data_IF_022641272681
#
_entry.id   IF_022641272681
#
_cell.length_a   1.000
_cell.length_b   1.000
_cell.length_c   1.000
_cell.angle_alpha   90.00
_cell.angle_beta   90.00
_cell.angle_gamma   90.00
#
_symmetry.space_group_name_H-M   'P 1'
#
loop_
_entity.id
_entity.type
_entity.pdbx_description
1 polymer ?
#
# COMPACT_ATOMS: atom_id res chain seq x y z
N UNK A 1 46.37 -25.29 5.68
CA UNK A 1 46.44 -24.21 5.36
C UNK A 1 45.10 -24.31 4.21
N UNK A 2 43.84 -23.98 4.86
CA UNK A 2 42.50 -23.57 4.06
C UNK A 2 43.05 -22.12 3.32
N UNK A 3 43.30 -21.88 1.91
CA UNK A 3 43.16 -20.95 1.07
C UNK A 3 42.35 -20.14 1.15
N UNK A 4 42.94 -18.57 1.89
CA UNK A 4 41.65 -17.67 1.92
C UNK A 4 41.13 -17.00 0.79
N UNK A 5 40.60 -18.03 -0.10
CA UNK A 5 39.63 -17.51 -1.06
C UNK A 5 38.37 -16.80 -0.39
N UNK A 6 38.03 -15.65 -0.53
CA UNK A 6 36.85 -14.41 -0.49
C UNK A 6 35.78 -15.59 -0.77
N UNK A 7 34.90 -15.91 0.04
CA UNK A 7 33.57 -16.44 -0.83
C UNK A 7 32.83 -15.50 -1.95
N UNK A 8 32.13 -15.79 -2.95
CA UNK A 8 32.11 -14.97 -3.64
C UNK A 8 30.67 -14.32 -3.10
N UNK A 9 30.52 -12.82 -4.04
CA UNK A 9 29.71 -12.15 -3.16
C UNK A 9 27.87 -12.86 -3.14
N UNK A 10 27.86 -12.16 -2.26
CA UNK A 10 25.75 -12.26 -2.23
C UNK A 10 25.30 -11.72 -3.15
N UNK A 11 23.97 -11.82 -3.55
CA UNK A 11 23.35 -10.93 -4.28
C UNK A 11 22.52 -10.54 -3.22
N UNK A 12 22.53 -8.86 -3.36
CA UNK A 12 21.09 -8.45 -2.91
C UNK A 12 20.29 -7.76 -3.74
N UNK A 13 18.95 -7.65 -3.19
CA UNK A 13 17.72 -6.91 -3.96
C UNK A 13 17.79 -5.16 -2.75
N UNK A 14 18.01 -4.11 -3.32
CA UNK A 14 17.86 -2.60 -2.07
C UNK A 14 16.29 -2.22 -2.75
N UNK A 15 15.43 -1.73 -1.88
CA UNK A 15 14.16 -1.44 -1.90
C UNK A 15 14.02 -0.38 -0.68
N UNK A 16 14.17 0.70 -1.47
CA UNK A 16 14.83 1.55 -0.25
C UNK A 16 16.16 1.76 0.69
N UNK A 17 16.15 1.43 1.57
CA UNK A 17 17.13 1.62 3.23
C UNK A 17 17.12 0.05 3.18
N UNK A 18 16.14 -0.59 2.67
CA UNK A 18 16.35 -2.43 2.85
C UNK A 18 17.12 -3.35 2.11
N UNK A 19 17.59 -4.27 2.56
CA UNK A 19 18.43 -5.28 1.46
C UNK A 19 17.51 -6.83 1.50
N UNK A 20 17.41 -7.48 0.98
CA UNK A 20 16.71 -8.45 0.55
C UNK A 20 17.90 -9.65 -0.18
N UNK A 21 18.07 -10.93 0.43
CA UNK A 21 19.18 -11.33 -0.32
C UNK A 21 18.21 -12.42 -1.35
N UNK A 22 19.06 -12.30 -2.33
CA UNK A 22 18.12 -12.87 -3.87
C UNK A 22 19.42 -14.32 -3.63
N UNK A 23 20.50 -13.99 -3.55
CA UNK A 23 21.44 -15.32 -3.18
C UNK A 23 22.61 -15.35 -2.22
N UNK A 24 22.89 -16.33 -1.50
CA UNK A 24 23.53 -16.68 -0.47
C UNK A 24 23.17 -16.63 0.81
N UNK A 25 21.80 -16.53 1.36
CA UNK A 25 21.29 -17.09 2.53
C UNK A 25 22.46 -17.62 3.25
N UNK A 26 22.51 -18.57 2.94
CA UNK A 26 23.65 -19.77 4.03
C UNK A 26 24.60 -19.06 4.42
N UNK A 27 25.16 -17.65 3.35
CA UNK A 27 26.80 -17.18 3.70
C UNK A 27 26.45 -15.67 4.81
N UNK A 28 25.03 -15.17 4.32
CA UNK A 28 24.54 -14.23 5.31
C UNK A 28 24.77 -15.25 6.68
N UNK A 29 23.83 -15.96 7.00
CA UNK A 29 24.22 -16.45 8.12
C UNK A 29 25.48 -17.17 8.70
N UNK A 30 26.06 -18.26 7.75
CA UNK A 30 27.31 -17.98 8.43
C UNK A 30 28.06 -16.70 8.84
N UNK A 31 27.80 -16.09 8.11
CA UNK A 31 28.67 -14.66 8.48
C UNK A 31 28.04 -13.60 9.45
N UNK A 32 26.62 -13.77 9.46
CA UNK A 32 26.17 -13.41 11.11
C UNK A 32 26.45 -14.67 12.49
N UNK A 33 27.06 -15.28 12.49
CA UNK A 33 27.10 -16.19 13.04
C UNK A 33 28.69 -16.36 14.00
N UNK A 34 29.19 -15.81 12.89
CA UNK A 34 30.63 -15.73 12.66
C UNK A 34 31.26 -14.14 13.02
N UNK A 35 30.25 -12.85 13.33
CA UNK A 35 29.76 -11.48 13.96
C UNK A 35 30.43 -10.67 12.96
N UNK A 36 30.54 -10.80 11.63
CA UNK A 36 30.89 -9.91 10.86
C UNK A 36 30.12 -8.99 10.63
N UNK A 37 30.18 -7.80 10.99
CA UNK A 37 29.40 -6.44 10.63
C UNK A 37 29.01 -6.39 8.88
N UNK A 38 30.09 -7.11 7.42
CA UNK A 38 30.03 -6.50 6.50
C UNK A 38 30.33 -8.05 6.13
N UNK A 39 29.50 -7.92 4.66
CA UNK A 39 29.78 -8.96 3.77
C UNK A 39 29.72 -8.44 2.36
N UNK A 40 30.79 -8.67 1.32
CA UNK A 40 30.71 -8.39 0.19
C UNK A 40 29.33 -8.75 -1.02
N UNK A 41 28.84 -7.81 -1.21
CA UNK A 41 27.61 -7.91 -2.27
C UNK A 41 27.54 -7.18 -3.62
N UNK A 42 26.77 -8.17 -4.43
CA UNK A 42 26.33 -7.57 -6.01
C UNK A 42 25.03 -7.10 -5.39
N UNK A 43 24.66 -5.76 -5.27
CA UNK A 43 23.40 -5.24 -5.10
C UNK A 43 22.19 -4.50 -6.58
N UNK A 44 21.69 -5.43 -6.54
CA UNK A 44 20.13 -4.30 -7.75
C UNK A 44 19.43 -3.63 -7.06
N UNK A 45 19.39 -2.90 -7.22
CA UNK A 45 18.77 -1.15 -6.56
C UNK A 45 17.45 -1.40 -7.68
N UNK A 46 16.17 -1.23 -6.42
CA UNK A 46 14.85 -1.16 -7.12
C UNK A 46 13.82 -0.03 -6.27
N UNK A 47 14.26 1.64 -7.25
CA UNK A 47 13.38 2.32 -6.96
C UNK A 47 11.70 2.28 -7.48
N UNK A 48 11.19 1.68 -5.99
CA UNK A 48 9.99 1.47 -5.88
C UNK A 48 8.77 2.84 -5.32
N UNK A 49 8.05 3.29 -5.81
CA UNK A 49 7.33 4.53 -5.00
C UNK A 49 6.70 4.05 -4.06
N UNK A 50 6.89 3.16 -3.64
CA UNK A 50 5.82 2.02 -2.17
C UNK A 50 6.95 2.12 -1.52
N UNK A 51 7.02 3.12 -0.15
CA UNK A 51 7.89 3.61 0.67
C UNK A 51 8.07 1.41 1.58
N UNK A 52 9.07 1.05 1.50
CA UNK A 52 9.37 -0.31 2.14
C UNK A 52 9.83 -0.25 3.68
N UNK A 53 8.92 -0.21 3.97
CA UNK A 53 8.81 -0.86 5.86
C UNK A 53 9.42 -1.95 5.88
N UNK A 54 10.54 -1.61 7.12
CA UNK A 54 11.09 -2.64 8.35
C UNK A 54 10.58 -3.96 7.88
N UNK A 55 9.12 -4.15 7.97
CA UNK A 55 8.59 -5.27 7.97
C UNK A 55 8.13 -5.78 7.07
N UNK A 56 8.22 -5.33 5.87
CA UNK A 56 8.04 -5.98 4.68
C UNK A 56 8.12 -7.65 4.44
N UNK A 57 7.18 -8.69 5.04
CA UNK A 57 7.37 -10.00 4.88
C UNK A 57 6.98 -10.17 3.09
N UNK A 58 7.00 -11.46 2.60
CA UNK A 58 6.60 -11.94 1.29
C UNK A 58 5.31 -12.22 1.14
N UNK A 59 4.73 -12.35 2.33
CA UNK A 59 3.12 -12.18 2.44
C UNK A 59 2.86 -10.41 1.92
N UNK A 60 3.60 -9.60 2.22
CA UNK A 60 3.12 -8.19 1.81
C UNK A 60 2.77 -7.97 0.25
N UNK A 61 3.68 -8.18 -0.48
CA UNK A 61 4.23 -8.39 -1.55
C UNK A 61 3.19 -7.71 -2.20
N UNK A 62 1.96 -9.30 -2.46
CA UNK A 62 1.01 -9.14 -3.34
C UNK A 62 0.55 -7.68 -3.28
N UNK A 63 0.28 -7.37 -2.08
CA UNK A 63 -0.53 -6.11 -2.02
C UNK A 63 0.08 -4.43 -2.27
N UNK A 64 1.82 -4.75 -2.18
CA UNK A 64 2.39 -3.83 -1.99
C UNK A 64 2.77 -3.66 -4.39
N UNK A 65 2.61 -4.91 -4.73
CA UNK A 65 2.49 -4.92 -6.16
C UNK A 65 0.97 -4.06 -6.50
N UNK A 66 0.08 -4.36 -6.07
CA UNK A 66 -1.54 -3.77 -6.11
C UNK A 66 -1.47 -2.23 -5.76
N UNK A 67 -0.92 -1.98 -4.83
CA UNK A 67 -0.50 -0.21 -4.60
C UNK A 67 0.60 -0.23 -5.86
N UNK A 68 1.33 -0.06 -5.97
CA UNK A 68 2.28 0.21 -7.20
C UNK A 68 1.10 0.12 -8.68
N UNK A 69 0.72 -0.40 -9.01
CA UNK A 69 -0.28 -0.64 -9.97
C UNK A 69 -1.54 0.44 -9.96
N UNK A 70 -2.22 0.73 -8.59
CA UNK A 70 -2.97 1.47 -8.34
C UNK A 70 -2.51 2.73 -8.51
N UNK A 71 -1.23 3.15 -7.84
CA UNK A 71 -0.86 4.85 -8.08
C UNK A 71 -0.29 4.83 -9.54
N UNK A 72 0.09 4.18 -10.49
CA UNK A 72 0.70 3.92 -11.66
C UNK A 72 -1.45 4.95 -12.42
N UNK A 73 -2.20 4.35 -11.61
CA UNK A 73 -3.68 4.72 -12.79
C UNK A 73 -4.14 5.81 -11.82
N UNK A 74 -3.78 5.81 -10.70
CA UNK A 74 -4.41 7.25 -9.64
C UNK A 74 -3.06 7.93 -8.86
N UNK A 75 -2.22 8.70 -9.53
CA UNK A 75 -0.93 8.96 -9.26
C UNK A 75 -1.06 10.52 -8.19
N UNK A 76 -1.82 9.61 -6.72
CA UNK A 76 -2.15 10.27 -5.66
C UNK A 76 -0.73 11.97 -4.85
N UNK A 77 -0.78 12.53 -4.63
CA UNK A 77 -0.41 13.40 -3.90
C UNK A 77 0.47 12.58 -2.97
N UNK A 78 1.60 13.49 -2.94
CA UNK A 78 2.78 13.02 -2.09
C UNK A 78 2.18 12.68 -1.05
N UNK A 79 2.11 13.90 -0.27
CA UNK A 79 1.38 14.36 1.40
C UNK A 79 0.19 12.86 1.82
N UNK A 80 -0.40 12.33 0.51
CA UNK A 80 -1.49 11.07 1.02
C UNK A 80 -0.38 10.01 0.69
N UNK A 81 0.50 9.82 -0.24
CA UNK A 81 1.17 8.17 -0.67
C UNK A 81 2.03 7.93 0.51
N UNK A 82 2.55 8.83 1.36
CA UNK A 82 2.98 8.26 2.53
C UNK A 82 2.18 7.39 3.85
N UNK A 83 1.22 7.70 3.55
CA UNK A 83 0.45 7.04 4.83
C UNK A 83 -0.78 5.90 4.49
N UNK A 84 -0.48 5.86 2.95
CA UNK A 84 -1.63 4.67 2.29
C UNK A 84 -0.90 3.36 2.92
N UNK A 85 -2.07 2.31 3.46
CA UNK A 85 -1.71 1.15 3.51
C UNK A 85 -2.61 0.22 3.64
N UNK A 86 -3.03 -1.12 2.89
CA UNK A 86 -4.25 -1.74 2.80
C UNK A 86 -3.50 -3.42 2.86
N UNK A 87 -3.98 -4.71 3.39
CA UNK A 87 -3.36 -5.57 3.34
C UNK A 87 -3.88 -6.46 2.10
N UNK A 88 -5.14 -6.00 1.58
CA UNK A 88 -5.94 -6.79 0.50
C UNK A 88 -5.32 -6.24 -0.66
N UNK A 89 -4.99 -6.67 -2.05
CA UNK A 89 -4.59 -6.53 -2.78
C UNK A 89 -5.92 -6.05 -4.31
N UNK A 90 -6.48 -7.08 -3.78
CA UNK A 90 -8.43 -6.62 -4.39
C UNK A 90 -8.68 -4.75 -4.04
N UNK A 91 -8.39 -4.43 -2.68
CA UNK A 91 -8.57 -3.03 -2.38
C UNK A 91 -8.70 -2.13 -2.71
N UNK A 92 -7.10 -2.44 -3.25
CA UNK A 92 -6.26 -0.76 -3.78
C UNK A 92 -6.97 -1.50 -5.42
N UNK A 93 -7.27 -2.30 -6.16
CA UNK A 93 -8.09 -2.48 -7.52
C UNK A 93 -9.29 -1.51 -7.19
N UNK A 94 -10.29 -2.08 -6.20
CA UNK A 94 -11.67 -0.97 -5.98
C UNK A 94 -11.21 0.49 -5.52
N UNK A 95 -10.07 0.89 -5.17
CA UNK A 95 -10.29 2.30 -4.85
C UNK A 95 -9.73 2.74 -6.67
N UNK A 96 -8.59 1.74 -6.99
CA UNK A 96 -9.04 2.33 -8.80
C UNK A 96 -10.13 2.67 -9.59
N UNK A 97 -10.78 1.93 -9.19
CA UNK A 97 -11.83 1.63 -10.01
C UNK A 97 -12.84 2.88 -9.66
N UNK A 98 -13.04 2.80 -8.50
CA UNK A 98 -14.08 4.07 -7.81
C UNK A 98 -12.96 5.53 -7.99
N UNK A 99 -12.34 5.59 -8.15
CA UNK A 99 -11.56 6.87 -8.90
C UNK A 99 -11.66 7.34 -10.04
N UNK A 100 -11.49 5.87 -11.23
CA UNK A 100 -11.70 6.24 -12.35
C UNK A 100 -13.21 6.64 -13.16
N UNK A 101 -14.43 5.52 -12.31
CA UNK A 101 -15.56 5.95 -12.38
C UNK A 101 -15.98 7.18 -12.19
N UNK A 102 -15.72 7.58 -10.80
CA UNK A 102 -16.19 9.37 -10.54
C UNK A 102 -14.78 9.73 -11.55
N UNK A 103 -14.23 9.66 -12.35
CA UNK A 103 -13.58 10.82 -13.25
C UNK A 103 -14.46 10.46 -14.90
N UNK A 104 -14.58 9.46 -14.86
CA UNK A 104 -15.36 9.61 -15.98
C UNK A 104 -17.11 9.77 -16.07
N UNK A 105 -17.92 10.19 -14.69
CA UNK A 105 -18.50 10.82 -14.21
C UNK A 105 -18.68 12.04 -14.81
N UNK A 106 -17.46 12.80 -14.04
CA UNK A 106 -16.91 14.57 -14.56
C UNK A 106 -16.77 14.59 -15.72
N UNK A 107 -15.94 13.49 -16.55
CA UNK A 107 -15.75 13.44 -18.29
C UNK A 107 -17.20 14.00 -18.79
N UNK A 108 -18.32 12.86 -18.34
CA UNK A 108 -19.49 13.10 -18.98
C UNK A 108 -20.58 14.55 -18.32
N UNK A 109 -19.75 15.08 -17.06
CA UNK A 109 -20.74 16.48 -16.96
C UNK A 109 -19.39 17.60 -17.51
N UNK A 110 -19.21 17.28 -18.36
CA UNK A 110 -18.21 18.32 -18.84
C UNK A 110 -16.74 19.05 -17.87
N UNK A 111 -16.54 18.39 -17.09
CA UNK A 111 -15.49 18.37 -16.16
C UNK A 111 -14.17 17.07 -16.04
N UNK A 112 -13.84 17.27 -17.73
CA UNK A 112 -12.86 16.05 -17.81
C UNK A 112 -11.57 16.42 -17.09
N UNK A 113 -10.64 15.86 -16.36
CA UNK A 113 -9.38 16.30 -16.01
C UNK A 113 -8.19 16.24 -17.26
N UNK A 114 -7.47 17.03 -17.13
CA UNK A 114 -6.32 17.31 -17.74
C UNK A 114 -5.57 15.87 -18.08
N UNK A 115 -5.45 15.24 -16.80
CA UNK A 115 -4.30 14.08 -16.65
C UNK A 115 -5.09 13.35 -15.66
N UNK A 116 -3.87 12.60 -15.44
CA UNK A 116 -3.99 11.80 -14.32
C UNK A 116 -3.97 11.90 -13.15
N UNK A 117 -2.69 13.34 -12.73
CA UNK A 117 -2.67 14.12 -11.67
C UNK A 117 -3.39 14.66 -10.87
N UNK A 118 -4.14 15.25 -11.98
CA UNK A 118 -5.73 15.83 -11.55
C UNK A 118 -6.73 14.96 -10.95
N UNK A 119 -6.59 14.35 -12.31
CA UNK A 119 -7.91 13.07 -11.42
C UNK A 119 -7.83 12.71 -9.88
N UNK A 120 -6.02 12.22 -10.20
CA UNK A 120 -6.09 11.46 -8.70
C UNK A 120 -6.40 12.51 -7.37
N UNK A 121 -6.31 14.13 -7.72
CA UNK A 121 -5.87 14.98 -6.87
C UNK A 121 -7.44 15.34 -6.32
N UNK A 122 -8.39 15.28 -7.85
CA UNK A 122 -9.48 15.94 -7.90
C UNK A 122 -10.46 14.70 -6.65
N UNK A 123 -10.40 13.59 -7.03
CA UNK A 123 -10.92 12.45 -6.65
C UNK A 123 -10.96 12.76 -4.78
N UNK A 124 -9.34 12.62 -4.69
CA UNK A 124 -9.42 12.76 -2.98
C UNK A 124 -10.06 13.62 -2.54
N UNK A 125 -9.44 15.10 -3.10
CA UNK A 125 -10.55 16.19 -2.59
C UNK A 125 -11.72 16.40 -2.54
N UNK A 126 -12.11 16.22 -3.78
CA UNK A 126 -14.07 15.91 -3.57
C UNK A 126 -14.52 14.93 -3.26
N UNK A 127 -13.93 13.90 -3.12
CA UNK A 127 -15.12 12.64 -2.90
C UNK A 127 -14.65 12.13 -1.76
N UNK A 128 -13.12 11.43 -1.66
CA UNK A 128 -12.18 10.75 -0.35
C UNK A 128 -12.61 11.87 1.01
N UNK A 129 -11.83 12.98 0.77
CA UNK A 129 -11.93 13.84 1.63
C UNK A 129 -13.63 14.11 2.49
N UNK A 130 -14.39 14.25 2.14
CA UNK A 130 -15.37 14.46 2.05
C UNK A 130 -16.19 13.39 3.16
N UNK A 131 -16.03 12.09 2.94
CA UNK A 131 -16.60 10.87 3.12
C UNK A 131 -15.67 10.85 4.41
N UNK A 132 -14.14 10.88 4.39
CA UNK A 132 -13.55 11.06 5.78
C UNK A 132 -13.59 11.65 6.88
N UNK A 133 -14.13 13.19 6.34
CA UNK A 133 -14.85 14.16 7.38
C UNK A 133 -15.72 13.88 7.95
N UNK A 134 -17.05 13.11 7.13
CA UNK A 134 -17.97 13.03 8.01
C UNK A 134 -17.91 11.65 8.57
N UNK A 135 -17.67 10.29 8.87
CA UNK A 135 -17.12 9.40 9.49
C UNK A 135 -16.30 9.81 10.59
N UNK A 136 -15.11 10.61 10.45
CA UNK A 136 -14.58 11.02 11.58
C UNK A 136 -15.30 12.04 12.67
N UNK A 137 -15.92 12.89 12.02
CA UNK A 137 -16.87 14.20 12.90
C UNK A 137 -17.90 12.83 13.81
N UNK A 138 -18.96 12.05 13.28
CA UNK A 138 -19.65 10.45 13.78
C UNK A 138 -18.65 9.76 14.39
N UNK A 139 -17.39 10.18 14.81
CA UNK A 139 -15.87 8.77 15.36
C UNK A 139 -15.78 8.07 14.71
N UNK A 140 -15.76 7.69 13.79
CA UNK A 140 -15.39 6.28 13.35
C UNK A 140 -14.05 6.31 12.54
N UNK A 141 -13.08 5.34 12.42
CA UNK A 141 -12.11 5.29 11.58
C UNK A 141 -11.06 5.62 12.47
N UNK A 142 -10.57 6.47 13.85
CA UNK A 142 -10.13 7.48 14.69
C UNK A 142 -8.52 6.39 14.43
N UNK A 143 -8.66 5.20 14.59
CA UNK A 143 -7.52 4.10 14.91
C UNK A 143 -7.52 3.76 13.42
N UNK A 144 -7.49 4.02 12.38
CA UNK A 144 -7.30 3.45 11.23
C UNK A 144 -6.85 4.98 9.79
N UNK A 145 -5.99 3.80 9.04
CA UNK A 145 -5.31 5.23 7.63
C UNK A 145 -6.69 5.61 7.01
N UNK A 146 -6.34 7.03 6.14
CA UNK A 146 -7.51 7.14 5.83
C UNK A 146 -7.53 6.50 4.71
N UNK A 147 -6.96 5.61 3.82
CA UNK A 147 -7.01 4.67 2.70
C UNK A 147 -7.98 3.42 3.54
N UNK A 148 -7.68 3.39 4.71
CA UNK A 148 -8.74 2.43 5.44
C UNK A 148 -9.82 2.49 5.50
N UNK A 149 -10.29 3.90 5.69
CA UNK A 149 -11.54 3.86 6.29
C UNK A 149 -12.42 4.55 4.83
N UNK A 150 -11.56 4.90 4.03
CA UNK A 150 -12.35 4.94 2.37
C UNK A 150 -12.80 3.52 1.86
N UNK A 151 -11.93 2.62 2.45
CA UNK A 151 -11.48 1.83 1.25
C UNK A 151 -13.39 0.73 2.02
N UNK A 152 -13.25 0.51 3.53
CA UNK A 152 -14.02 0.47 4.62
C UNK A 152 -15.76 0.46 4.03
N UNK A 153 -15.60 2.03 3.97
CA UNK A 153 -16.60 3.09 3.66
C UNK A 153 -17.64 2.49 1.79
N UNK A 154 -16.16 2.24 0.91
CA UNK A 154 -16.42 1.77 -0.24
C UNK A 154 -16.85 0.52 -0.13
N UNK A 155 -16.77 -0.45 0.51
CA UNK A 155 -16.89 -1.49 0.85
C UNK A 155 -18.63 -1.30 1.28
N UNK A 156 -19.06 -0.91 2.10
CA UNK A 156 -20.34 -0.93 2.48
C UNK A 156 -21.34 0.00 1.45
N UNK A 157 -20.58 0.78 0.94
CA UNK A 157 -21.63 1.19 -0.30
C UNK A 157 -21.78 0.42 -1.12
N UNK A 158 -20.77 -0.89 -2.18
CA UNK A 158 -20.97 -2.01 -2.41
C UNK A 158 -21.87 -2.70 -2.24
N UNK A 159 -21.99 -3.22 -0.90
CA UNK A 159 -22.89 -4.06 -0.58
C UNK A 159 -24.33 -3.50 -0.33
N UNK A 160 -24.52 -2.16 -0.54
CA UNK A 160 -25.89 -1.60 -0.86
C UNK A 160 -26.05 -1.62 -2.11
N UNK A 161 -25.61 -2.11 -3.48
CA UNK A 161 -25.43 -1.72 -4.51
C UNK A 161 -25.70 -0.29 -5.15
N UNK A 162 -25.20 0.57 -4.53
CA UNK A 162 -25.51 2.22 -4.70
C UNK A 162 -24.37 2.56 -5.71
N UNK A 163 -24.03 3.78 -6.24
CA UNK A 163 -23.14 4.38 -6.94
C UNK A 163 -23.27 5.44 -5.62
N UNK A 164 -24.05 6.00 -5.40
CA UNK A 164 -24.07 7.28 -4.20
C UNK A 164 -23.55 6.93 -2.93
N UNK A 165 -23.15 7.65 -2.08
CA UNK A 165 -22.66 7.74 -0.97
C UNK A 165 -24.42 7.56 0.00
N UNK A 166 -24.51 6.41 0.43
CA UNK A 166 -25.84 6.47 1.66
C UNK A 166 -25.49 7.81 2.58
N UNK A 167 -26.83 8.45 3.03
CA UNK A 167 -26.79 9.95 3.92
C UNK A 167 -26.78 9.05 5.27
N UNK A 168 -27.12 8.03 5.67
CA UNK A 168 -27.00 6.78 6.99
C UNK A 168 -25.61 6.48 7.08
N UNK A 169 -24.59 6.45 6.04
CA UNK A 169 -23.36 5.93 5.94
C UNK A 169 -22.54 5.29 7.85
N UNK A 170 -22.39 6.55 8.70
CA UNK A 170 -22.46 6.92 9.75
C UNK A 170 -23.11 5.44 10.79
N UNK A 171 -23.68 4.98 10.66
CA UNK A 171 -24.70 4.50 11.30
C UNK A 171 -24.33 2.88 11.07
N UNK A 172 -24.23 2.92 9.16
CA UNK A 172 -23.65 1.36 8.74
C UNK A 172 -22.34 1.23 8.97
N UNK A 173 -21.65 2.15 10.00
CA UNK A 173 -20.34 1.74 9.93
C UNK A 173 -19.53 0.41 10.53
N UNK A 174 -19.33 0.07 9.88
CA UNK A 174 -18.70 -1.52 10.35
C UNK A 174 -17.15 -1.62 10.46
N UNK A 175 -16.40 -1.46 11.31
CA UNK A 175 -14.55 -1.73 10.98
C UNK A 175 -14.02 -2.70 10.16
N UNK A 176 -13.14 -2.56 9.91
CA UNK A 176 -12.46 -3.78 9.22
C UNK A 176 -12.15 -4.64 10.04
N UNK A 177 -12.71 -5.43 9.55
CA UNK A 177 -12.08 -7.55 10.79
C UNK A 177 -10.61 -7.09 10.91
N UNK A 178 -9.92 -6.42 12.39
CA UNK A 178 -8.98 -7.32 12.26
C UNK A 178 -8.34 -8.40 12.12
N UNK A 179 -8.47 -9.30 11.17
CA UNK A 179 -7.65 -10.42 10.68
C UNK A 179 -6.27 -11.00 12.13
N UNK A 180 -6.95 -11.21 13.56
CA UNK A 180 -5.61 -11.43 14.33
C UNK A 180 -5.01 -12.20 13.54
N UNK A 181 -3.94 -11.72 13.22
CA UNK A 181 -2.58 -12.82 13.40
C UNK A 181 -2.68 -13.32 13.93
N UNK A 182 -2.93 -14.11 14.22
CA UNK A 182 -1.97 -15.48 15.12
C UNK A 182 -1.01 -15.54 15.24
N UNK A 183 -0.23 -14.59 16.26
CA UNK A 183 1.13 -15.34 16.19
C UNK A 183 1.09 -16.58 17.07
N UNK A 184 1.08 -17.65 16.25
CA UNK A 184 1.31 -19.23 16.68
C UNK A 184 2.49 -18.86 16.79
N UNK A 185 3.27 -18.84 17.40
CA UNK A 185 4.63 -19.22 18.08
C UNK A 185 4.30 -20.15 18.68
N UNK A 186 5.02 -21.54 17.87
CA UNK A 186 5.82 -22.09 18.45
C UNK A 186 7.17 -22.93 18.26
#
# INVERSE_FOLDING_TARGET
MSTGVEPPPVHLVQLGELYFVADGHHRVSVARELGRLVITAQVHRICTVAYGMACLRAAHLASKQAELEFLRRVPLPEEVRADLWLDSPAEWMRLADAAQSGALDRTHAGRAPADRHELAATWWAEEVTPVLNGLRAAGHGLDLRDVQVYATALAIRDRLGSSDWPPDLPDLWLPPQRRRMLLAGR
#
